data_IF_110608189086
#
_entry.id   IF_110608189086
#
_cell.length_a   1.000
_cell.length_b   1.000
_cell.length_c   1.000
_cell.angle_alpha   90.00
_cell.angle_beta   90.00
_cell.angle_gamma   90.00
#
_symmetry.space_group_name_H-M   'P 1'
#
loop_
_entity.id
_entity.type
_entity.pdbx_description
1 polymer ?
#
# COMPACT_ATOMS: atom_id res chain seq x y z
N UNK A 1 41.07 -20.76 -5.06
CA UNK A 1 40.03 -20.68 -4.67
C UNK A 1 38.88 -19.64 -5.30
N UNK A 2 37.85 -20.14 -5.64
CA UNK A 2 36.46 -19.59 -6.59
C UNK A 2 35.36 -20.42 -6.25
N UNK A 3 35.19 -21.37 -5.58
CA UNK A 3 33.69 -22.31 -5.37
C UNK A 3 33.14 -21.81 -4.24
N UNK A 4 33.26 -21.45 -3.36
CA UNK A 4 32.53 -20.68 -2.00
C UNK A 4 31.42 -20.02 -1.89
N UNK A 5 30.92 -19.54 -3.03
CA UNK A 5 30.41 -18.46 -3.33
C UNK A 5 28.85 -18.32 -3.95
N UNK A 6 28.38 -19.41 -4.88
CA UNK A 6 27.37 -19.66 -5.27
C UNK A 6 26.34 -20.89 -4.77
N UNK A 7 26.69 -21.67 -3.69
CA UNK A 7 25.92 -21.90 -2.63
C UNK A 7 25.27 -21.70 -1.66
N UNK A 8 25.70 -20.14 -1.31
CA UNK A 8 24.60 -19.33 -0.76
C UNK A 8 23.58 -18.18 -1.12
N UNK A 9 23.59 -18.47 -2.37
CA UNK A 9 22.74 -17.31 -3.41
C UNK A 9 21.97 -17.94 -4.22
N UNK A 10 21.71 -18.93 -4.41
CA UNK A 10 20.75 -20.00 -5.18
C UNK A 10 19.09 -20.46 -4.20
N UNK A 11 19.00 -20.80 -2.59
CA UNK A 11 18.65 -21.02 -1.69
C UNK A 11 18.13 -20.19 -1.29
N UNK A 12 18.47 -19.20 -0.51
CA UNK A 12 18.18 -18.13 0.46
C UNK A 12 17.56 -16.97 0.07
N UNK A 13 17.78 -16.61 -0.94
CA UNK A 13 16.93 -15.61 -2.18
C UNK A 13 16.38 -15.87 -3.02
N UNK A 14 15.92 -17.16 -3.96
CA UNK A 14 15.16 -17.49 -4.64
C UNK A 14 13.74 -18.27 -3.58
N UNK A 15 13.91 -18.21 -2.40
CA UNK A 15 12.44 -18.64 -1.44
C UNK A 15 11.41 -17.42 -1.51
N UNK A 16 12.50 -16.56 -0.81
CA UNK A 16 11.68 -15.37 -0.53
C UNK A 16 11.35 -14.03 -1.61
N UNK A 17 12.08 -14.81 -3.14
CA UNK A 17 11.51 -14.01 -3.85
C UNK A 17 10.05 -14.82 -5.01
N UNK A 18 10.49 -16.32 -4.63
CA UNK A 18 9.24 -16.99 -5.33
C UNK A 18 7.98 -16.34 -4.24
N UNK A 19 8.15 -16.17 -2.91
CA UNK A 19 7.07 -15.73 -1.92
C UNK A 19 6.22 -14.66 -2.54
N UNK A 20 7.31 -13.60 -2.45
CA UNK A 20 6.68 -12.49 -3.02
C UNK A 20 6.14 -12.17 -4.66
N UNK A 21 6.65 -13.07 -5.67
CA UNK A 21 6.57 -12.82 -6.82
C UNK A 21 4.80 -13.47 -6.56
N UNK A 22 4.61 -14.79 -5.83
CA UNK A 22 3.50 -15.34 -5.97
C UNK A 22 2.37 -14.63 -5.08
N UNK A 23 3.02 -13.68 -4.39
CA UNK A 23 1.96 -12.74 -3.45
C UNK A 23 1.36 -11.96 -4.17
N UNK A 24 2.41 -11.05 -5.05
CA UNK A 24 2.44 -9.89 -6.38
C UNK A 24 1.19 -10.77 -7.22
N UNK A 25 1.19 -11.63 -7.40
CA UNK A 25 0.87 -12.66 -8.55
C UNK A 25 -0.68 -13.11 -8.56
N UNK A 26 -1.08 -13.46 -6.75
CA UNK A 26 -2.23 -13.60 -6.16
C UNK A 26 -2.70 -12.52 -6.08
N UNK A 27 -2.02 -10.76 -5.60
CA UNK A 27 -2.70 -9.57 -5.05
C UNK A 27 -3.35 -8.94 -6.70
N UNK A 28 -2.35 -9.21 -7.67
CA UNK A 28 -2.78 -8.86 -9.21
C UNK A 28 -3.95 -9.34 -9.56
N UNK A 29 -4.18 -10.34 -9.42
CA UNK A 29 -5.57 -10.93 -9.77
C UNK A 29 -7.39 -10.32 -9.60
N UNK A 30 -7.29 -10.13 -8.90
CA UNK A 30 -8.58 -8.84 -8.48
C UNK A 30 -8.37 -7.63 -8.84
N UNK A 31 -7.00 -7.04 -8.45
CA UNK A 31 -7.32 -5.80 -9.56
C UNK A 31 -7.01 -6.15 -11.23
N UNK A 32 -6.39 -7.05 -11.60
CA UNK A 32 -6.48 -7.37 -12.97
C UNK A 32 -7.97 -7.33 -13.75
N UNK A 33 -9.09 -8.00 -12.86
CA UNK A 33 -10.40 -8.39 -12.78
C UNK A 33 -11.16 -6.73 -12.64
N UNK A 34 -10.65 -6.23 -12.08
CA UNK A 34 -11.35 -4.67 -11.58
C UNK A 34 -10.50 -3.63 -13.02
N UNK A 35 -9.56 -3.65 -13.52
CA UNK A 35 -9.28 -3.36 -14.67
C UNK A 35 -9.86 -3.74 -15.76
N UNK A 36 -9.76 -5.27 -16.27
CA UNK A 36 -10.35 -5.49 -17.63
C UNK A 36 -12.10 -5.07 -17.41
N UNK A 37 -13.02 -5.30 -16.45
CA UNK A 37 -14.37 -4.80 -16.04
C UNK A 37 -14.12 -2.87 -16.82
N UNK A 38 -13.28 -2.16 -15.97
CA UNK A 38 -13.30 -1.01 -16.96
C UNK A 38 -12.98 -0.72 -18.04
N UNK A 39 -11.98 -2.05 -18.60
CA UNK A 39 -11.85 -1.74 -20.15
C UNK A 39 -13.17 -2.72 -20.90
N UNK A 40 -13.56 -3.23 -20.73
CA UNK A 40 -14.21 -4.07 -21.42
C UNK A 40 -15.60 -4.57 -20.65
N UNK A 41 -16.20 -3.14 -20.79
CA UNK A 41 -17.78 -3.32 -19.66
C UNK A 41 -19.18 -4.13 -20.73
N UNK A 42 -19.84 -4.69 -20.18
CA UNK A 42 -20.48 -5.44 -20.67
C UNK A 42 -19.76 -6.75 -21.53
N UNK A 43 -18.00 -6.98 -21.35
CA UNK A 43 -17.64 -7.76 -22.35
C UNK A 43 -17.23 -7.28 -23.68
N UNK A 44 -17.41 -6.29 -23.87
CA UNK A 44 -17.05 -5.52 -25.04
C UNK A 44 -16.00 -4.52 -25.13
N UNK A 45 -14.83 -4.88 -25.58
CA UNK A 45 -13.40 -3.89 -25.16
C UNK A 45 -13.86 -2.19 -25.82
N UNK A 46 -14.17 -1.43 -24.59
CA UNK A 46 -14.14 -0.02 -25.39
C UNK A 46 -12.83 0.45 -24.53
N UNK A 47 -11.59 1.10 -25.13
CA UNK A 47 -10.80 1.79 -24.47
C UNK A 47 -11.13 2.80 -25.13
N UNK A 48 -11.86 3.29 -25.48
CA UNK A 48 -12.11 5.01 -26.31
C UNK A 48 -13.21 5.66 -25.08
N UNK A 49 -14.12 4.62 -24.76
CA UNK A 49 -15.03 5.20 -23.29
C UNK A 49 -14.54 4.85 -22.11
N UNK A 50 -13.33 4.05 -22.19
CA UNK A 50 -12.87 4.08 -20.70
C UNK A 50 -11.87 5.39 -20.85
N UNK A 51 -11.23 6.35 -21.61
CA UNK A 51 -10.15 6.78 -21.81
C UNK A 51 -11.30 7.90 -21.59
N UNK A 52 -12.29 8.47 -21.95
CA UNK A 52 -13.26 9.59 -21.96
C UNK A 52 -13.88 9.61 -20.65
N UNK A 53 -14.28 8.33 -19.71
CA UNK A 53 -14.63 8.18 -18.45
C UNK A 53 -13.19 8.76 -17.46
N UNK A 54 -12.15 8.37 -17.63
CA UNK A 54 -10.77 8.90 -17.16
C UNK A 54 -10.53 10.51 -16.94
N UNK A 55 -10.70 10.96 -18.45
CA UNK A 55 -10.55 11.93 -18.71
C UNK A 55 -12.10 13.41 -18.48
N UNK A 56 -13.00 12.66 -17.55
CA UNK A 56 -14.15 13.58 -17.58
C UNK A 56 -13.19 14.26 -16.27
N UNK A 57 -14.09 15.68 -16.22
CA UNK A 57 -13.18 16.74 -15.65
C UNK A 57 -14.10 16.63 -14.02
N UNK A 58 -15.19 15.75 -13.77
CA UNK A 58 -15.50 15.56 -12.70
C UNK A 58 -14.26 14.35 -11.78
N UNK A 59 -14.09 13.30 -12.34
CA UNK A 59 -12.71 12.20 -12.05
C UNK A 59 -11.94 13.50 -11.82
N UNK A 60 -11.36 13.66 -12.63
CA UNK A 60 -9.87 14.01 -12.07
C UNK A 60 -10.09 15.46 -11.00
N UNK A 61 -11.04 15.89 -11.18
CA UNK A 61 -11.49 17.11 -9.96
C UNK A 61 -11.76 15.93 -8.47
N UNK A 62 -11.93 14.78 -8.47
CA UNK A 62 -12.32 13.70 -7.24
C UNK A 62 -10.88 13.58 -7.21
N UNK A 63 -10.23 13.16 -8.10
CA UNK A 63 -8.38 12.85 -7.87
C UNK A 63 -7.77 14.60 -7.03
N UNK A 64 -7.56 15.06 -7.68
CA UNK A 64 -7.28 16.26 -7.06
C UNK A 64 -7.53 16.73 -5.37
N UNK A 65 -9.00 16.62 -5.47
CA UNK A 65 -9.44 16.77 -3.89
C UNK A 65 -8.65 15.32 -3.16
N UNK A 66 -8.95 14.16 -3.56
CA UNK A 66 -8.68 13.28 -2.35
C UNK A 66 -6.55 13.35 -2.60
N UNK A 67 -5.89 13.41 -3.21
CA UNK A 67 -4.53 14.18 -3.30
C UNK A 67 -3.98 14.71 -2.60
N UNK A 68 -4.88 15.88 -2.24
CA UNK A 68 -4.98 17.31 -1.32
C UNK A 68 -5.34 16.81 0.11
N UNK A 69 -6.09 16.48 0.38
CA UNK A 69 -6.98 15.87 1.88
C UNK A 69 -5.79 14.64 2.09
N UNK A 70 -5.60 13.58 1.14
CA UNK A 70 -4.14 12.40 1.32
C UNK A 70 -3.04 13.37 2.19
N UNK A 71 -3.14 13.89 0.93
CA UNK A 71 -1.14 14.67 1.47
C UNK A 71 -1.01 15.52 2.62
N UNK A 72 -2.31 16.24 3.32
CA UNK A 72 -2.27 16.94 4.33
C UNK A 72 -2.77 15.72 5.47
N UNK A 73 -3.66 14.75 5.20
CA UNK A 73 -3.22 13.73 6.26
C UNK A 73 -2.23 12.84 6.38
N UNK A 74 -1.51 12.68 5.43
CA UNK A 74 -0.20 11.95 5.55
C UNK A 74 0.68 12.80 6.53
N UNK A 75 1.01 14.51 5.88
CA UNK A 75 1.84 14.90 6.70
C UNK A 75 1.41 15.31 8.11
N UNK A 76 -0.10 15.75 8.75
CA UNK A 76 -0.40 15.39 9.96
C UNK A 76 -0.04 14.11 10.77
N UNK A 77 -0.13 12.87 10.05
CA UNK A 77 0.09 11.28 10.61
C UNK A 77 1.57 11.34 10.57
N UNK A 78 2.56 11.78 9.98
CA UNK A 78 3.58 11.99 10.17
C UNK A 78 4.60 12.36 11.19
N UNK A 79 3.91 14.04 11.03
CA UNK A 79 4.50 14.59 12.55
C UNK A 79 3.91 14.09 13.88
N UNK A 80 2.99 13.92 14.17
CA UNK A 80 1.83 12.78 14.99
C UNK A 80 2.90 12.10 15.54
N UNK A 81 3.15 11.01 14.31
CA UNK A 81 3.19 9.91 14.53
C UNK A 81 4.81 9.78 14.99
N UNK A 82 5.59 10.45 14.11
CA UNK A 82 7.33 10.67 14.37
C UNK A 82 7.97 11.00 15.57
N UNK A 83 6.59 11.93 16.29
CA UNK A 83 7.07 12.87 17.49
C UNK A 83 6.50 12.00 18.44
N UNK A 84 5.48 10.91 18.71
CA UNK A 84 5.44 9.72 19.46
C UNK A 84 6.28 8.92 19.33
N UNK A 85 7.21 8.16 18.59
CA UNK A 85 7.82 7.40 18.10
C UNK A 85 8.98 8.04 19.10
N UNK A 86 9.67 9.64 18.78
CA UNK A 86 10.53 10.28 19.35
C UNK A 86 10.66 10.30 20.90
N UNK A 87 9.17 10.45 21.43
CA UNK A 87 8.86 10.68 22.67
C UNK A 87 9.32 9.10 23.50
N UNK A 88 8.51 7.89 22.73
CA UNK A 88 8.69 6.84 23.48
C UNK A 88 10.31 6.39 23.04
N UNK A 89 10.79 6.04 22.14
CA UNK A 89 11.99 5.30 22.18
C UNK A 89 13.22 6.37 23.12
N UNK A 90 12.82 7.51 23.40
CA UNK A 90 14.11 8.38 24.05
C UNK A 90 13.71 8.74 25.59
N UNK A 91 12.26 8.84 26.02
CA UNK A 91 12.42 8.57 27.03
C UNK A 91 11.67 7.32 28.03
N UNK A 92 11.96 7.09 29.27
CA UNK A 92 11.33 5.95 30.16
C UNK A 92 10.00 5.75 30.42
N UNK A 93 9.43 5.81 29.58
CA UNK A 93 7.78 6.17 29.86
C UNK A 93 7.13 5.06 30.85
N UNK A 94 6.79 4.94 31.85
CA UNK A 94 6.08 3.90 32.89
C UNK A 94 4.62 3.85 31.56
N UNK A 95 4.13 2.57 31.62
CA UNK A 95 2.94 1.85 30.97
C UNK A 95 3.38 2.32 29.37
N UNK A 96 4.53 1.92 28.82
CA UNK A 96 4.38 2.29 26.95
C UNK A 96 3.89 0.93 26.40
N UNK A 97 3.33 0.30 26.85
CA UNK A 97 2.27 -1.10 26.63
C UNK A 97 0.87 -0.67 25.65
N UNK A 98 -0.03 0.03 26.48
CA UNK A 98 -1.25 0.41 26.14
C UNK A 98 -1.22 1.76 25.00
N UNK A 99 0.32 2.04 24.73
CA UNK A 99 0.23 3.18 24.06
C UNK A 99 0.21 2.79 22.22
N UNK A 100 0.64 1.45 22.22
CA UNK A 100 0.08 0.85 20.67
C UNK A 100 -0.46 0.35 20.57
N UNK A 101 -1.55 -0.16 21.09
CA UNK A 101 -2.88 -0.73 21.69
C UNK A 101 -3.80 0.53 20.99
N UNK A 102 -3.75 1.85 22.06
CA UNK A 102 -4.24 3.25 21.56
C UNK A 102 -4.32 3.67 20.10
N UNK A 103 -2.68 3.03 19.76
CA UNK A 103 -2.65 3.74 17.92
C UNK A 103 -3.24 2.75 17.02
N UNK A 104 -3.15 1.18 17.27
CA UNK A 104 -4.02 0.43 16.60
C UNK A 104 -5.28 0.44 16.87
N UNK A 105 -5.96 0.63 17.82
CA UNK A 105 -7.50 0.73 18.09
C UNK A 105 -8.45 1.11 16.84
N UNK A 106 -7.99 2.61 16.45
CA UNK A 106 -8.97 2.64 15.39
C UNK A 106 -8.98 2.10 14.20
N UNK A 107 -8.00 1.22 13.85
CA UNK A 107 -7.24 0.04 12.66
C UNK A 107 -8.43 -1.13 13.04
N UNK A 108 -8.57 -1.06 14.22
CA UNK A 108 -9.44 -2.53 15.01
C UNK A 108 -11.12 -2.21 15.34
N UNK A 109 -11.58 -1.11 14.73
CA UNK A 109 -12.62 -0.49 14.84
C UNK A 109 -13.05 -0.47 13.57
N UNK A 110 -14.24 -1.47 12.71
CA UNK A 110 -14.35 -1.24 11.34
C UNK A 110 -14.79 0.16 10.75
N UNK A 111 -14.46 0.83 9.95
CA UNK A 111 -14.91 1.97 9.70
C UNK A 111 -16.20 1.77 8.98
#
# INVERSE_FOLDING_TARGET
MSKLSTGMISGSILAPLLVVMLILALGAVPMGRILYAALAPAGALDPAGFLARLGKASALRATWHTLDTATFGAAIALVLGASFAVLVAMTDLPGRKPFGFLVLLPLMIAP
#
